data_IF_518485113831
#
_entry.id   IF_518485113831
#
_cell.length_a   1.000
_cell.length_b   1.000
_cell.length_c   1.000
_cell.angle_alpha   90.00
_cell.angle_beta   90.00
_cell.angle_gamma   90.00
#
_symmetry.space_group_name_H-M   'P 1'
#
loop_
_entity.id
_entity.type
_entity.pdbx_description
1 polymer ?
#
# COMPACT_ATOMS: atom_id res chain seq x y z
N UNK A 1 -19.75 17.39 25.10
CA UNK A 1 -18.82 16.66 25.32
C UNK A 1 -17.79 17.02 23.80
N UNK A 2 -16.56 18.26 24.08
CA UNK A 2 -15.97 18.76 23.24
C UNK A 2 -14.22 17.61 23.60
N UNK A 3 -14.45 16.17 22.85
CA UNK A 3 -13.40 15.70 23.06
C UNK A 3 -12.86 15.16 21.51
N UNK A 4 -11.68 15.84 21.14
CA UNK A 4 -11.44 15.64 19.78
C UNK A 4 -11.56 13.97 19.69
N UNK A 5 -12.79 13.35 18.87
CA UNK A 5 -12.60 11.79 18.41
C UNK A 5 -12.15 11.38 17.30
N UNK A 6 -11.02 12.53 16.63
CA UNK A 6 -10.35 12.23 15.52
C UNK A 6 -9.57 13.31 15.22
N UNK A 7 -8.74 13.23 14.16
CA UNK A 7 -7.63 14.01 13.65
C UNK A 7 -8.39 14.93 12.63
N UNK A 8 -8.24 16.69 12.65
CA UNK A 8 -9.09 17.26 12.12
C UNK A 8 -8.82 17.43 10.54
N UNK A 9 -7.38 16.82 10.04
CA UNK A 9 -6.93 16.62 9.16
C UNK A 9 -5.91 15.37 9.09
N UNK A 10 -5.45 15.30 7.85
CA UNK A 10 -4.26 14.28 7.40
C UNK A 10 -2.95 15.27 6.92
N UNK A 11 -1.92 15.21 8.09
CA UNK A 11 -0.68 15.84 8.24
C UNK A 11 -0.19 15.40 7.20
N UNK A 12 0.12 14.16 6.65
CA UNK A 12 0.65 13.51 5.80
C UNK A 12 0.27 13.67 4.24
N UNK A 13 -1.12 13.85 4.26
CA UNK A 13 -1.68 14.61 2.89
C UNK A 13 -1.43 15.94 2.74
N UNK A 14 -1.45 16.77 3.64
CA UNK A 14 -1.25 18.02 2.95
C UNK A 14 0.31 18.50 2.38
N UNK A 15 1.37 17.69 3.53
CA UNK A 15 2.65 17.38 2.97
C UNK A 15 3.05 17.22 1.53
N UNK A 16 2.02 15.59 1.44
CA UNK A 16 2.12 15.60 0.21
C UNK A 16 1.62 16.20 -1.13
N UNK A 17 0.81 16.64 -0.93
CA UNK A 17 -0.21 17.66 -1.97
C UNK A 17 0.65 19.42 -2.09
N UNK A 18 1.48 19.98 -1.17
CA UNK A 18 2.55 20.83 -1.42
C UNK A 18 3.55 20.42 -1.94
N UNK A 19 4.09 19.07 -1.56
CA UNK A 19 5.75 19.15 -2.52
C UNK A 19 5.32 18.41 -4.17
N UNK A 20 4.00 17.73 -4.36
CA UNK A 20 4.03 17.65 -5.81
C UNK A 20 3.01 18.28 -6.65
N UNK A 21 2.20 19.07 -6.05
CA UNK A 21 1.03 19.77 -6.83
C UNK A 21 1.79 21.08 -7.54
N UNK A 22 2.62 21.84 -6.83
CA UNK A 22 3.09 22.71 -7.89
C UNK A 22 4.14 21.86 -8.84
N UNK A 23 5.03 21.29 -8.59
CA UNK A 23 6.28 20.65 -9.21
C UNK A 23 5.66 20.20 -10.74
N UNK A 24 4.57 18.82 -10.48
CA UNK A 24 3.65 18.54 -11.44
C UNK A 24 3.55 19.97 -12.77
N UNK A 25 2.44 20.38 -12.00
CA UNK A 25 1.84 21.87 -12.46
C UNK A 25 3.03 22.78 -13.82
N UNK A 26 4.10 22.61 -12.70
CA UNK A 26 5.10 23.39 -13.47
C UNK A 26 5.89 22.16 -14.51
N UNK A 27 5.98 21.48 -14.31
CA UNK A 27 6.34 20.33 -15.53
C UNK A 27 5.95 20.45 -16.53
N UNK A 28 4.08 20.16 -16.77
CA UNK A 28 3.18 19.93 -17.80
C UNK A 28 3.36 21.54 -18.20
N UNK A 29 3.32 22.92 -17.71
CA UNK A 29 3.68 24.06 -18.36
C UNK A 29 4.80 24.41 -19.20
N UNK A 30 5.84 24.35 -18.42
CA UNK A 30 7.09 25.03 -18.72
C UNK A 30 7.81 23.94 -19.19
N UNK A 31 8.38 22.56 -18.95
CA UNK A 31 9.20 21.49 -20.02
C UNK A 31 7.75 21.29 -21.01
N UNK A 32 6.76 20.66 -20.63
CA UNK A 32 5.92 19.76 -21.96
C UNK A 32 5.46 20.69 -22.66
N UNK A 33 5.18 22.13 -22.66
CA UNK A 33 4.87 23.24 -22.75
C UNK A 33 3.14 22.97 -23.11
N UNK A 34 2.19 22.33 -22.09
CA UNK A 34 1.51 22.00 -22.39
C UNK A 34 0.08 23.06 -21.05
N UNK A 35 -0.03 24.07 -22.32
CA UNK A 35 -1.09 25.35 -21.66
C UNK A 35 -2.39 24.85 -21.70
N UNK A 36 -3.28 24.54 -20.81
CA UNK A 36 -4.42 24.40 -20.70
C UNK A 36 -5.21 25.51 -19.31
N UNK A 37 -6.16 25.79 -19.71
CA UNK A 37 -7.43 25.82 -18.50
C UNK A 37 -7.82 25.15 -17.78
N UNK A 38 -7.89 23.94 -17.84
CA UNK A 38 -8.47 22.64 -17.27
C UNK A 38 -7.45 23.03 -15.92
N UNK A 39 -8.47 22.35 -14.93
CA UNK A 39 -7.78 22.33 -13.48
C UNK A 39 -7.43 21.10 -13.38
N UNK A 40 -6.24 20.82 -12.78
CA UNK A 40 -5.30 20.25 -12.60
C UNK A 40 -6.04 19.31 -10.97
N UNK A 41 -6.67 18.08 -10.83
CA UNK A 41 -7.16 17.40 -9.64
C UNK A 41 -6.40 16.67 -9.17
N UNK A 42 -5.99 16.80 -8.37
CA UNK A 42 -5.01 16.28 -7.22
C UNK A 42 -5.91 14.90 -6.56
N UNK A 43 -7.02 14.89 -6.43
CA UNK A 43 -8.45 14.27 -5.98
C UNK A 43 -9.44 14.26 -7.03
N UNK A 44 -10.43 13.16 -7.33
CA UNK A 44 -11.46 13.30 -7.58
C UNK A 44 -12.90 12.93 -6.62
N UNK A 45 -13.99 13.29 -6.99
CA UNK A 45 -15.33 13.29 -5.66
C UNK A 45 -15.55 12.00 -5.96
N UNK A 46 -14.46 10.79 -5.53
CA UNK A 46 -15.09 9.43 -5.32
C UNK A 46 -15.56 8.94 -3.96
N UNK A 47 -16.38 10.36 -3.35
CA UNK A 47 -17.55 9.83 -2.33
C UNK A 47 -18.29 9.95 -2.52
N UNK A 48 -19.77 9.28 -1.95
CA UNK A 48 -19.19 8.24 -0.60
C UNK A 48 -19.04 7.39 -1.53
N UNK A 49 -18.01 6.23 -0.70
CA UNK A 49 -17.51 5.21 -0.93
C UNK A 49 -18.47 4.01 -0.27
N UNK A 50 -18.53 3.15 -0.97
CA UNK A 50 -19.56 1.89 -0.14
C UNK A 50 -18.28 1.15 0.75
N UNK A 51 -18.60 1.14 2.17
CA UNK A 51 -17.93 0.69 3.14
C UNK A 51 -18.74 -0.83 3.73
N UNK A 52 -19.71 -0.87 3.02
CA UNK A 52 -20.59 -2.38 3.76
C UNK A 52 -19.95 -3.20 3.22
N UNK A 53 -20.44 -4.39 3.84
CA UNK A 53 -19.72 -6.22 3.94
C UNK A 53 -18.15 -5.77 3.67
N UNK A 54 -17.20 -4.98 4.49
CA UNK A 54 -15.96 -5.33 4.03
C UNK A 54 -14.91 -6.50 4.78
N UNK A 55 -14.64 -7.43 4.19
CA UNK A 55 -14.21 -8.63 4.54
C UNK A 55 -13.23 -8.95 4.16
N UNK A 56 -12.66 -8.05 3.40
CA UNK A 56 -10.95 -7.98 3.21
C UNK A 56 -9.95 -8.90 3.90
N UNK A 57 -9.80 -9.04 4.54
CA UNK A 57 -8.46 -9.64 5.70
C UNK A 57 -9.50 -11.40 5.59
N UNK A 58 -11.06 -11.36 5.73
CA UNK A 58 -11.45 -12.72 5.86
C UNK A 58 -11.30 -13.55 4.66
N UNK A 59 -11.87 -12.85 3.20
CA UNK A 59 -11.58 -12.94 2.16
C UNK A 59 -10.07 -13.29 1.16
N UNK A 60 -9.15 -13.09 1.76
CA UNK A 60 -8.07 -12.76 1.71
C UNK A 60 -7.05 -14.35 2.75
N UNK A 61 -7.39 -14.89 3.61
CA UNK A 61 -7.76 -16.29 4.37
C UNK A 61 -8.20 -17.38 3.56
N UNK A 62 -9.50 -16.75 3.17
CA UNK A 62 -10.41 -17.81 2.53
C UNK A 62 -9.71 -18.18 0.99
N UNK A 63 -8.91 -16.94 0.41
CA UNK A 63 -8.28 -17.57 -1.30
C UNK A 63 -7.06 -18.12 -0.97
N UNK A 64 -6.56 -17.90 0.29
CA UNK A 64 -4.98 -18.69 0.47
C UNK A 64 -5.28 -20.03 1.22
N UNK A 65 -6.88 -20.33 2.05
CA UNK A 65 -6.97 -21.65 2.32
C UNK A 65 -7.50 -22.32 0.83
N UNK A 66 -7.64 -21.87 -0.21
CA UNK A 66 -8.21 -22.25 -1.50
C UNK A 66 -7.01 -22.65 -2.07
N UNK A 67 -6.23 -21.70 -2.44
CA UNK A 67 -4.79 -21.62 -2.89
C UNK A 67 -4.19 -22.27 -2.42
N UNK A 68 -2.93 -23.61 -1.99
CA UNK A 68 -2.47 -23.51 -1.48
C UNK A 68 -0.83 -23.00 -1.92
N UNK A 69 -0.26 -22.52 -3.04
CA UNK A 69 0.48 -21.77 -3.67
C UNK A 69 0.47 -20.43 -3.41
N UNK A 70 -0.90 -20.05 -2.93
CA UNK A 70 -0.94 -18.23 -2.51
C UNK A 70 -0.13 -17.82 -1.70
N UNK A 71 0.97 -16.56 -2.00
CA UNK A 71 1.66 -16.15 -1.19
C UNK A 71 1.59 -14.83 -1.34
N UNK A 72 1.60 -14.48 0.32
CA UNK A 72 1.31 -12.79 0.43
C UNK A 72 2.67 -11.92 0.83
N UNK A 73 3.00 -10.88 -0.20
CA UNK A 73 4.07 -9.90 0.70
C UNK A 73 3.26 -8.72 1.19
N UNK A 74 3.70 -8.10 2.19
CA UNK A 74 3.37 -7.17 2.79
C UNK A 74 4.87 -6.41 3.16
N UNK A 75 4.60 -4.72 1.84
CA UNK A 75 5.69 -3.78 2.13
C UNK A 75 5.03 -2.93 2.92
N UNK A 76 5.79 -2.46 3.75
CA UNK A 76 5.27 -0.92 5.19
C UNK A 76 6.24 -0.28 5.06
N UNK A 77 6.02 1.06 4.74
CA UNK A 77 6.64 2.34 5.80
C UNK A 77 6.70 2.27 7.10
N UNK A 78 7.70 2.45 7.96
CA UNK A 78 7.75 2.55 9.50
C UNK A 78 7.15 4.00 9.96
N UNK A 79 7.05 4.92 9.01
CA UNK A 79 6.38 6.22 9.59
C UNK A 79 4.86 6.31 8.37
N UNK A 80 4.52 5.17 7.81
CA UNK A 80 3.18 5.30 7.47
C UNK A 80 2.09 5.90 8.45
N UNK A 81 1.61 6.98 7.93
CA UNK A 81 0.39 7.63 8.84
C UNK A 81 -1.16 7.31 8.15
N UNK A 82 -1.26 6.74 6.86
CA UNK A 82 -2.41 6.50 6.34
C UNK A 82 -2.64 4.83 6.25
N UNK A 83 -1.40 3.94 6.60
CA UNK A 83 -1.49 2.73 6.58
C UNK A 83 -0.58 2.24 7.88
N UNK A 84 -0.68 2.60 9.14
CA UNK A 84 0.40 2.18 10.01
C UNK A 84 1.14 1.28 9.98
N UNK A 85 2.04 0.75 10.32
CA UNK A 85 3.36 -0.43 10.35
C UNK A 85 2.49 -0.99 11.20
N UNK A 86 2.22 -0.60 12.32
CA UNK A 86 1.28 -1.90 13.34
C UNK A 86 0.29 -2.55 12.75
N UNK A 87 -0.82 -1.49 12.49
CA UNK A 87 -2.18 -2.16 11.31
C UNK A 87 -2.24 -2.89 10.41
N UNK A 88 -0.90 -3.18 9.77
CA UNK A 88 -0.32 -3.41 8.55
C UNK A 88 0.24 -5.07 9.10
N UNK A 89 1.43 -5.01 10.10
CA UNK A 89 1.45 -6.45 10.52
C UNK A 89 0.67 -6.74 11.62
N UNK A 90 -0.27 -6.35 12.57
CA UNK A 90 -1.73 -7.21 13.01
C UNK A 90 -2.70 -7.58 11.93
N UNK A 91 -2.94 -6.88 11.08
CA UNK A 91 -3.75 -7.42 10.11
C UNK A 91 -3.39 -8.64 9.19
N UNK A 92 -2.48 -8.25 8.95
CA UNK A 92 -0.83 -9.81 8.47
C UNK A 92 -1.19 -10.96 9.27
N UNK A 93 -1.03 -10.58 10.66
CA UNK A 93 -1.44 -12.03 11.47
C UNK A 93 -2.40 -12.21 12.16
N UNK A 94 -3.54 -11.46 11.75
CA UNK A 94 -4.51 -11.93 11.71
C UNK A 94 -5.67 -12.98 10.38
N UNK A 95 -4.98 -12.60 9.34
CA UNK A 95 -5.25 -13.68 8.51
C UNK A 95 -4.97 -15.05 8.80
N UNK A 96 -4.31 -15.12 9.62
CA UNK A 96 -3.84 -16.66 9.81
C UNK A 96 -3.65 -16.98 11.22
N UNK A 97 -4.77 -16.88 12.21
CA UNK A 97 -4.80 -16.77 13.59
C UNK A 97 -4.05 -18.70 13.72
N UNK A 98 -4.11 -19.66 13.16
CA UNK A 98 -3.75 -20.76 13.59
C UNK A 98 -2.12 -20.90 12.83
N UNK A 99 -1.57 -20.30 12.35
CA UNK A 99 -0.64 -20.37 12.16
C UNK A 99 -0.16 -21.49 11.05
N UNK A 100 -1.12 -21.97 10.24
CA UNK A 100 -0.96 -23.09 9.04
C UNK A 100 -0.70 -22.08 7.62
N UNK A 101 -0.77 -20.78 7.77
CA UNK A 101 0.05 -20.53 6.72
C UNK A 101 1.10 -19.31 6.73
N UNK A 102 1.24 -19.40 7.99
CA UNK A 102 2.86 -18.79 8.73
C UNK A 102 4.11 -18.68 7.40
N UNK A 103 4.14 -19.46 6.49
CA UNK A 103 5.34 -20.02 5.69
C UNK A 103 5.43 -19.02 4.37
N UNK A 104 3.63 -18.83 4.37
CA UNK A 104 3.57 -17.96 3.01
C UNK A 104 2.69 -16.52 3.07
N UNK A 105 3.29 -15.77 4.06
CA UNK A 105 2.69 -14.43 4.70
C UNK A 105 4.53 -13.69 4.92
N UNK A 106 4.64 -12.53 4.13
CA UNK A 106 5.98 -12.40 4.21
C UNK A 106 5.55 -10.77 4.46
N UNK A 107 7.01 -10.30 5.72
CA UNK A 107 6.56 -8.89 5.87
C UNK A 107 7.77 -7.93 5.85
N UNK A 108 7.99 -7.03 4.78
CA UNK A 108 9.24 -6.27 4.75
C UNK A 108 8.93 -4.83 4.93
N UNK A 109 9.83 -4.17 6.63
CA UNK A 109 9.42 -2.68 6.54
C UNK A 109 10.76 -1.79 6.06
N UNK A 110 10.29 -0.75 6.23
CA UNK A 110 11.18 0.05 5.00
C UNK A 110 11.04 1.63 6.43
N UNK A 111 12.69 2.28 6.26
CA UNK A 111 12.92 3.64 6.71
C UNK A 111 12.24 4.65 6.20
N UNK A 112 11.07 4.66 5.64
CA UNK A 112 9.93 5.24 5.19
C UNK A 112 8.58 5.54 5.57
N UNK A 113 7.98 6.74 4.78
CA UNK A 113 6.74 6.71 4.93
C UNK A 113 5.55 5.98 4.23
N UNK A 114 4.27 6.44 3.90
CA UNK A 114 3.89 5.64 2.73
C UNK A 114 4.19 5.53 1.34
N UNK A 115 4.25 6.51 0.73
CA UNK A 115 5.47 6.20 -0.16
C UNK A 115 6.29 6.00 -0.40
N UNK A 116 7.13 4.69 0.08
CA UNK A 116 8.15 4.04 0.29
C UNK A 116 9.03 4.25 -0.52
N UNK A 117 8.48 4.40 -1.64
CA UNK A 117 9.37 4.39 -3.32
C UNK A 117 9.94 5.74 -3.42
N UNK A 118 9.61 7.00 -2.50
CA UNK A 118 10.18 8.01 -2.73
C UNK A 118 11.48 7.72 -2.25
N UNK A 119 11.73 7.53 -1.56
CA UNK A 119 13.35 7.27 -1.13
C UNK A 119 14.01 6.28 -1.30
N UNK A 120 14.90 6.90 -2.33
CA UNK A 120 15.82 5.96 -3.27
C UNK A 120 16.47 4.46 -2.86
N UNK A 121 17.18 5.02 -1.66
CA UNK A 121 17.96 3.65 -0.69
C UNK A 121 16.55 2.77 -0.85
N UNK A 122 15.25 3.19 -0.05
CA UNK A 122 14.11 1.99 0.35
C UNK A 122 12.93 1.40 -1.32
N UNK A 123 13.32 2.79 -2.06
CA UNK A 123 12.86 2.18 -3.39
C UNK A 123 13.89 0.45 -4.09
N UNK A 124 15.17 0.81 -3.66
CA UNK A 124 15.43 -0.02 -4.32
C UNK A 124 15.42 -1.26 -3.52
N UNK A 125 15.83 -1.64 -2.57
CA UNK A 125 15.70 -2.19 -1.30
C UNK A 125 14.19 -2.42 -1.59
N UNK A 126 12.99 -2.27 -1.59
CA UNK A 126 11.70 -2.27 -1.86
C UNK A 126 11.41 -3.42 -3.44
N UNK A 127 12.10 -2.96 -4.56
CA UNK A 127 12.78 -3.41 -5.21
C UNK A 127 13.23 -5.21 -5.72
N UNK A 128 14.54 -5.21 -4.38
CA UNK A 128 14.90 -6.14 -4.44
C UNK A 128 14.40 -7.09 -3.85
N UNK A 129 13.64 -6.76 -2.55
CA UNK A 129 12.83 -7.58 -1.78
C UNK A 129 11.59 -8.42 -2.80
N UNK A 130 11.04 -7.70 -3.77
CA UNK A 130 9.80 -7.60 -4.37
C UNK A 130 10.58 -8.95 -5.67
N UNK A 131 11.51 -9.20 -6.00
CA UNK A 131 12.27 -10.09 -7.10
C UNK A 131 12.27 -11.13 -6.03
N UNK A 132 13.23 -11.05 -4.97
CA UNK A 132 13.53 -12.08 -4.24
C UNK A 132 12.00 -12.87 -4.38
N UNK A 133 11.07 -12.30 -3.65
CA UNK A 133 9.32 -12.79 -3.41
C UNK A 133 8.91 -13.39 -4.50
N UNK A 134 9.27 -12.85 -5.62
CA UNK A 134 8.62 -13.38 -7.15
C UNK A 134 9.32 -14.75 -7.46
N UNK A 135 10.96 -14.74 -7.36
CA UNK A 135 11.76 -16.03 -7.31
C UNK A 135 11.16 -16.97 -6.34
N UNK A 136 10.88 -16.60 -5.46
CA UNK A 136 10.30 -17.41 -3.92
C UNK A 136 9.22 -18.29 -4.07
N UNK A 137 8.34 -17.37 -4.48
CA UNK A 137 6.70 -17.80 -4.86
C UNK A 137 6.88 -18.15 -5.97
N UNK A 138 7.27 -17.97 -6.98
CA UNK A 138 6.96 -18.76 -8.44
C UNK A 138 6.99 -20.39 -8.29
N UNK A 139 6.00 -20.91 -8.77
CA UNK A 139 5.65 -22.30 -8.74
C UNK A 139 7.05 -22.99 -9.77
N UNK A 140 7.84 -22.77 -10.31
CA UNK A 140 9.10 -23.02 -11.34
C UNK A 140 8.20 -23.70 -12.25
N UNK A 141 7.11 -23.71 -12.93
CA UNK A 141 6.30 -24.03 -14.06
C UNK A 141 5.51 -25.38 -13.30
N UNK A 142 5.19 -25.25 -12.00
CA UNK A 142 4.15 -26.52 -11.64
C UNK A 142 2.58 -25.46 -12.22
N UNK A 143 1.82 -25.78 -12.33
CA UNK A 143 0.87 -25.32 -12.14
C UNK A 143 0.22 -25.78 -11.31
N UNK A 144 -1.05 -24.94 -10.51
CA UNK A 144 -1.86 -24.86 -9.01
C UNK A 144 -2.58 -26.63 -9.35
N UNK A 145 -2.04 -27.47 -8.43
CA UNK A 145 -3.13 -29.00 -8.44
C UNK A 145 -4.37 -28.69 -7.51
N UNK A 146 -5.20 -28.74 -8.33
CA UNK A 146 -6.45 -28.81 -7.23
C UNK A 146 -6.91 -29.54 -6.69
#
# INVERSE_FOLDING_TARGET
IEAGNRPDYSAELTSWLHSFTPAINYYLREHLKFKTDIKYNMFGPVRPWNNDDNEVRDNLRQAMAQNPYLQVLNQSGYYDGATTYFAAKYTLSQIDPSGKMKDRLYFKGYRSGHMMYLRNEDLIKANDDLREFIIKSASKGKSAKY
#
